data_IF_653199172443
#
_entry.id   IF_653199172443
#
_cell.length_a   1.000
_cell.length_b   1.000
_cell.length_c   1.000
_cell.angle_alpha   90.00
_cell.angle_beta   90.00
_cell.angle_gamma   90.00
#
_symmetry.space_group_name_H-M   'P 1'
#
loop_
_entity.id
_entity.type
_entity.pdbx_description
1 polymer ?
#
# COMPACT_ATOMS: atom_id res chain seq x y z
N UNK A 1 28.11 -4.53 -1.30
CA UNK A 1 27.16 -3.75 -0.95
C UNK A 1 25.62 -3.74 -2.42
N UNK A 2 25.19 -3.59 -2.16
CA UNK A 2 23.59 -3.45 -2.97
C UNK A 2 23.68 -1.49 -2.76
N UNK A 3 23.32 -1.04 -4.40
CA UNK A 3 23.14 0.11 -4.20
C UNK A 3 21.37 0.28 -5.16
N UNK A 4 20.85 0.89 -3.57
CA UNK A 4 19.76 0.66 -3.85
C UNK A 4 18.89 1.78 -4.86
N UNK A 5 17.73 1.70 -5.02
CA UNK A 5 17.79 3.31 -6.42
C UNK A 5 17.17 4.09 -5.39
N UNK A 6 17.93 5.46 -5.47
CA UNK A 6 17.35 6.68 -4.93
C UNK A 6 16.01 7.34 -4.29
N UNK A 7 15.29 6.77 -5.66
CA UNK A 7 13.96 7.11 -5.60
C UNK A 7 12.95 6.27 -4.09
N UNK A 8 13.90 5.31 -3.81
CA UNK A 8 12.99 4.07 -2.99
C UNK A 8 13.60 4.65 -1.78
N UNK A 9 14.37 5.20 -1.60
CA UNK A 9 15.32 5.64 -0.05
C UNK A 9 14.48 5.63 0.87
N UNK A 10 13.44 6.65 0.74
CA UNK A 10 12.19 6.99 1.69
C UNK A 10 11.54 5.84 2.89
N UNK A 11 11.87 4.69 1.45
CA UNK A 11 10.80 3.68 1.68
C UNK A 11 11.80 2.88 2.88
N UNK A 12 12.49 3.11 3.00
CA UNK A 12 13.05 2.45 4.31
C UNK A 12 12.80 2.35 5.67
N UNK A 13 11.72 3.60 5.39
CA UNK A 13 10.81 3.67 7.14
C UNK A 13 9.72 2.60 7.06
N UNK A 14 9.73 2.07 6.10
CA UNK A 14 8.09 1.10 5.40
C UNK A 14 8.95 -0.53 5.96
N UNK A 15 10.51 -0.81 5.76
CA UNK A 15 10.66 -2.18 5.98
C UNK A 15 10.66 -2.23 7.25
N UNK A 16 10.27 -3.73 7.54
CA UNK A 16 9.90 -4.88 8.49
C UNK A 16 8.58 -5.16 8.35
N UNK A 17 7.79 -5.99 9.47
CA UNK A 17 7.03 -6.16 9.22
C UNK A 17 5.90 -5.43 11.07
N UNK A 18 4.49 -5.32 9.83
CA UNK A 18 3.64 -4.40 10.51
C UNK A 18 2.52 -5.75 11.03
N UNK A 19 1.55 -5.05 12.06
CA UNK A 19 0.61 -5.86 12.68
C UNK A 19 -0.64 -4.74 12.16
N UNK A 20 -1.77 -5.16 11.64
CA UNK A 20 -2.63 -3.95 10.83
C UNK A 20 -3.89 -4.51 11.52
N UNK A 21 -4.76 -3.62 12.11
CA UNK A 21 -6.46 -3.53 12.56
C UNK A 21 -6.98 -2.53 11.16
N UNK A 22 -8.04 -3.50 10.48
CA UNK A 22 -8.42 -2.78 9.76
C UNK A 22 -9.97 -3.00 9.44
N UNK A 23 -10.49 -1.71 9.13
CA UNK A 23 -12.45 -1.19 8.62
C UNK A 23 -12.17 -0.90 7.58
N UNK A 24 -12.98 -2.25 6.97
CA UNK A 24 -13.88 -1.52 6.11
C UNK A 24 -15.32 -1.76 5.69
N UNK A 25 -15.50 -0.50 4.89
CA UNK A 25 -17.24 -0.39 4.20
C UNK A 25 -18.15 -1.23 4.56
N UNK A 26 -17.35 -2.97 4.25
CA UNK A 26 -18.43 -3.68 3.64
C UNK A 26 -18.32 -4.62 5.24
N UNK A 27 -17.45 -4.07 6.16
CA UNK A 27 -17.70 -5.60 7.18
C UNK A 27 -17.65 -4.64 8.36
N UNK A 28 -18.29 -5.35 9.32
CA UNK A 28 -19.04 -4.70 10.66
C UNK A 28 -17.48 -4.73 11.19
N UNK A 29 -17.20 -5.70 11.76
CA UNK A 29 -15.69 -6.34 12.40
C UNK A 29 -14.43 -5.65 12.77
N UNK A 30 -13.47 -5.58 13.45
CA UNK A 30 -12.19 -5.17 13.18
C UNK A 30 -11.74 -6.42 12.09
N UNK A 31 -11.05 -6.18 11.42
CA UNK A 31 -9.80 -7.04 10.85
C UNK A 31 -8.77 -6.80 11.05
N UNK A 32 -8.25 -8.04 11.65
CA UNK A 32 -6.87 -8.34 12.07
C UNK A 32 -5.88 -9.06 10.94
N UNK A 33 -4.84 -8.31 10.88
CA UNK A 33 -4.15 -8.86 9.84
C UNK A 33 -2.53 -8.60 10.28
N UNK A 34 -1.96 -8.48 8.82
CA UNK A 34 -0.02 -7.85 9.06
C UNK A 34 0.54 -8.08 7.51
N UNK A 35 1.41 -7.18 7.84
CA UNK A 35 1.72 -6.54 6.76
C UNK A 35 3.38 -6.62 6.81
N UNK A 36 3.94 -6.87 5.74
CA UNK A 36 5.84 -6.73 5.50
C UNK A 36 5.97 -6.05 4.41
N UNK A 37 6.66 -5.57 4.78
CA UNK A 37 7.71 -4.42 3.30
C UNK A 37 9.53 -4.61 3.15
N UNK A 38 9.78 -5.29 2.37
CA UNK A 38 10.89 -5.57 2.14
C UNK A 38 11.75 -5.09 0.85
N UNK A 39 12.85 -4.87 1.27
CA UNK A 39 13.96 -4.88 -0.14
C UNK A 39 13.59 -6.34 -0.46
N UNK A 40 13.66 -6.52 -2.43
CA UNK A 40 14.14 -7.29 -3.44
C UNK A 40 15.80 -6.90 -3.41
N UNK A 41 16.37 -8.07 -3.46
CA UNK A 41 17.70 -8.20 -3.66
C UNK A 41 17.79 -7.58 -4.59
N UNK A 42 18.76 -6.96 -4.80
CA UNK A 42 19.11 -5.96 -5.20
C UNK A 42 18.98 -4.63 -5.57
N UNK A 43 18.09 -4.10 -4.39
CA UNK A 43 17.88 -2.87 -4.16
C UNK A 43 17.05 -1.85 -5.27
N UNK A 44 16.11 -2.21 -6.15
CA UNK A 44 15.45 -1.94 -6.80
C UNK A 44 14.03 -1.82 -7.15
N UNK A 45 13.31 -2.21 -6.07
CA UNK A 45 12.50 -2.75 -6.10
C UNK A 45 11.76 -3.03 -4.24
N UNK A 46 10.89 -2.52 -3.33
CA UNK A 46 10.47 -2.74 -2.45
C UNK A 46 8.86 -3.94 -2.47
N UNK A 47 9.02 -4.96 -1.45
CA UNK A 47 7.99 -5.68 -2.32
C UNK A 47 7.11 -5.85 -0.69
N UNK A 48 5.59 -5.73 -1.12
CA UNK A 48 4.68 -5.46 0.48
C UNK A 48 4.13 -6.69 0.05
N UNK A 49 4.14 -7.33 1.48
CA UNK A 49 3.02 -8.58 1.64
C UNK A 49 2.33 -8.14 2.34
N UNK A 50 0.83 -8.47 2.54
CA UNK A 50 -0.33 -8.12 2.96
C UNK A 50 -1.62 -9.60 3.26
N UNK A 51 -1.45 -9.87 4.85
CA UNK A 51 -2.45 -10.86 5.35
C UNK A 51 -3.63 -10.43 6.02
N UNK A 52 -5.18 -10.14 5.85
CA UNK A 52 -5.82 -10.21 6.31
C UNK A 52 -6.51 -11.30 6.58
N UNK A 53 -6.81 -11.52 8.05
CA UNK A 53 -7.94 -12.81 8.75
C UNK A 53 -9.05 -12.42 8.76
N UNK A 54 -9.68 -12.78 7.59
CA UNK A 54 -11.02 -12.79 7.03
C UNK A 54 -11.53 -12.57 5.66
N UNK A 55 -12.17 -13.58 5.23
CA UNK A 55 -12.87 -14.35 3.70
C UNK A 55 -13.21 -13.15 3.10
N UNK A 56 -13.63 -11.77 3.49
CA UNK A 56 -13.69 -10.67 2.46
C UNK A 56 -13.50 -9.66 2.24
N UNK A 57 -11.50 -9.82 2.90
CA UNK A 57 -10.73 -8.98 2.67
C UNK A 57 -9.21 -9.75 1.80
N UNK A 58 -8.96 -9.36 1.13
CA UNK A 58 -8.07 -10.01 0.02
C UNK A 58 -6.64 -10.58 1.04
N UNK A 59 -6.04 -11.28 0.83
CA UNK A 59 -4.54 -11.12 0.74
C UNK A 59 -3.85 -10.53 -0.57
N UNK A 60 -2.53 -9.68 -0.19
CA UNK A 60 -2.12 -9.12 -1.51
C UNK A 60 -0.34 -9.12 -1.39
N UNK A 61 -0.03 -9.15 -2.50
CA UNK A 61 1.22 -8.53 -2.92
C UNK A 61 1.00 -7.23 -3.64
N UNK A 62 2.03 -6.56 -3.41
CA UNK A 62 2.61 -5.20 -4.49
C UNK A 62 4.37 -5.13 -4.23
N UNK A 63 4.41 -4.99 -5.51
CA UNK A 63 5.99 -4.34 -5.87
C UNK A 63 6.12 -2.99 -6.79
N UNK A 64 7.15 -2.14 -5.05
CA UNK A 64 7.32 -0.65 -5.66
C UNK A 64 8.55 -0.37 -6.45
N UNK A 65 8.55 0.07 -7.60
CA UNK A 65 9.55 0.63 -8.65
C UNK A 65 9.41 1.10 -9.23
N UNK A 66 10.40 1.31 -10.22
CA UNK A 66 10.11 2.31 -11.11
C UNK A 66 9.64 1.51 -12.37
N UNK A 67 8.64 2.13 -13.30
CA UNK A 67 8.02 1.18 -14.22
C UNK A 67 8.96 1.03 -15.17
N UNK A 68 8.67 0.68 -16.66
CA UNK A 68 9.86 0.26 -17.47
C UNK A 68 10.07 1.58 -18.36
N UNK A 69 9.27 2.29 -17.87
CA UNK A 69 9.72 3.66 -18.72
C UNK A 69 10.97 4.49 -18.03
N UNK A 70 10.96 3.83 -16.51
CA UNK A 70 11.74 4.49 -15.91
C UNK A 70 11.44 5.90 -15.56
N UNK A 71 10.43 6.05 -15.61
CA UNK A 71 10.04 7.93 -14.80
C UNK A 71 8.94 7.25 -13.67
N UNK A 72 9.42 8.14 -12.40
CA UNK A 72 8.76 7.76 -11.36
C UNK A 72 8.63 6.29 -10.28
N UNK A 73 7.71 6.23 -9.65
CA UNK A 73 7.35 4.80 -8.92
C UNK A 73 6.25 4.64 -9.56
N UNK A 74 6.15 3.01 -8.99
CA UNK A 74 4.68 2.57 -9.36
C UNK A 74 4.42 1.28 -8.24
N UNK A 75 3.38 0.91 -7.95
CA UNK A 75 3.34 -0.09 -7.11
C UNK A 75 2.33 -0.87 -8.07
N UNK A 76 2.92 -2.40 -8.52
CA UNK A 76 2.30 -3.24 -8.85
C UNK A 76 1.28 -4.55 -8.11
N UNK A 77 0.15 -4.38 -8.16
CA UNK A 77 -0.65 -5.10 -7.36
C UNK A 77 -1.58 -6.13 -7.99
N UNK A 78 -1.33 -7.22 -6.73
CA UNK A 78 -1.97 -8.54 -7.24
C UNK A 78 -2.15 -8.87 -5.60
N UNK A 79 -3.93 -9.72 -6.02
CA UNK A 79 -4.52 -9.81 -4.67
C UNK A 79 -4.88 -11.41 -4.63
N UNK A 80 -5.96 -12.11 -4.10
CA UNK A 80 -6.22 -13.35 -3.90
C UNK A 80 -7.34 -13.78 -4.35
N UNK A 81 -7.71 -12.47 -4.74
CA UNK A 81 -9.49 -12.62 -5.79
C UNK A 81 -8.77 -12.74 -7.51
N UNK A 82 -7.28 -13.05 -7.59
CA UNK A 82 -7.03 -12.60 -8.88
C UNK A 82 -7.13 -11.29 -9.52
N UNK A 83 -6.94 -10.11 -8.95
CA UNK A 83 -7.28 -9.01 -9.25
C UNK A 83 -5.70 -8.24 -9.16
N UNK A 84 -6.04 -7.75 -10.57
CA UNK A 84 -4.28 -6.95 -10.71
C UNK A 84 -4.55 -5.31 -11.12
N UNK A 85 -3.63 -4.94 -10.73
CA UNK A 85 -4.29 -2.88 -10.47
C UNK A 85 -2.45 -2.69 -10.80
N UNK A 86 -2.28 -1.53 -11.31
CA UNK A 86 -0.95 -0.78 -11.51
C UNK A 86 -1.50 0.96 -10.55
N UNK A 87 -0.61 1.39 -9.33
CA UNK A 87 -0.99 3.06 -8.91
C UNK A 87 0.04 3.22 -8.96
N UNK A 88 0.57 4.67 -9.16
CA UNK A 88 1.15 5.26 -9.38
C UNK A 88 1.63 5.87 -7.40
N UNK A 89 2.88 5.99 -7.32
CA UNK A 89 3.36 5.77 -6.09
C UNK A 89 4.00 7.16 -5.54
N UNK A 90 3.81 7.69 -4.78
CA UNK A 90 4.64 8.65 -3.93
C UNK A 90 4.99 8.52 -2.65
N UNK A 91 6.29 9.15 -2.06
CA UNK A 91 6.61 9.09 -0.49
C UNK A 91 7.41 10.74 -0.30
N UNK A 92 7.02 11.33 -0.16
CA UNK A 92 7.27 12.70 -0.12
C UNK A 92 7.13 13.01 1.32
N UNK A 93 8.07 13.76 2.08
CA UNK A 93 8.01 14.39 3.62
C UNK A 93 6.93 13.21 4.97
N UNK A 94 7.39 11.72 4.82
CA UNK A 94 6.79 11.60 5.77
C UNK A 94 5.45 10.89 5.18
N UNK A 95 4.96 11.40 3.56
CA UNK A 95 3.32 11.08 3.57
C UNK A 95 3.71 10.03 2.37
N UNK A 96 2.89 9.01 2.41
CA UNK A 96 3.23 7.79 1.06
C UNK A 96 1.28 7.87 0.55
N UNK A 97 1.38 8.51 -0.97
CA UNK A 97 -0.03 8.05 -1.77
C UNK A 97 0.61 7.23 -2.68
N UNK A 98 -0.53 6.51 -2.90
CA UNK A 98 -0.74 5.87 -4.10
C UNK A 98 -2.00 6.40 -5.13
N UNK A 99 -2.09 5.91 -6.41
CA UNK A 99 -3.69 6.44 -6.31
C UNK A 99 -3.79 5.64 -8.34
N UNK A 100 -4.76 5.68 -8.70
CA UNK A 100 -5.39 5.27 -10.14
C UNK A 100 -6.22 5.64 -10.48
N UNK A 101 -5.90 6.60 -11.80
CA UNK A 101 -7.08 7.01 -12.29
C UNK A 101 -8.00 5.69 -13.27
N UNK A 102 -8.96 5.41 -12.87
CA UNK A 102 -9.77 4.52 -13.80
C UNK A 102 -11.59 4.81 -13.59
N UNK A 103 -11.71 5.71 -14.85
CA UNK A 103 -13.20 5.95 -14.93
C UNK A 103 -14.54 5.03 -14.78
N UNK A 104 -15.11 5.65 -13.33
CA UNK A 104 -16.05 4.84 -12.80
C UNK A 104 -15.59 3.83 -11.42
N UNK A 105 -13.87 3.72 -11.11
CA UNK A 105 -13.43 3.17 -10.03
C UNK A 105 -12.14 3.87 -9.67
N UNK A 106 -12.11 5.40 -9.32
CA UNK A 106 -10.88 6.07 -9.34
C UNK A 106 -10.39 5.76 -7.86
N UNK A 107 -8.87 5.27 -7.83
CA UNK A 107 -8.82 5.14 -6.11
C UNK A 107 -7.89 5.78 -5.88
N UNK A 108 -7.62 5.93 -4.55
CA UNK A 108 -6.33 6.98 -3.95
C UNK A 108 -6.08 6.39 -2.63
N UNK A 109 -4.99 6.12 -2.14
CA UNK A 109 -4.59 5.97 -0.48
C UNK A 109 -3.68 6.92 -0.63
N UNK A 110 -3.67 7.29 1.36
CA UNK A 110 -2.34 7.85 1.60
C UNK A 110 -2.12 7.50 3.34
N UNK A 111 -1.17 7.67 3.64
CA UNK A 111 -0.36 7.47 5.27
C UNK A 111 0.63 8.95 5.60
N UNK A 112 0.19 8.91 6.41
CA UNK A 112 1.39 9.60 7.05
C UNK A 112 2.08 9.11 8.21
N UNK A 113 3.68 8.73 7.89
CA UNK A 113 4.37 7.46 8.04
C UNK A 113 5.07 8.00 9.87
N UNK A 114 4.14 7.21 11.09
CA UNK A 114 5.10 7.11 12.49
C UNK A 114 6.18 6.44 12.01
N UNK A 115 7.00 5.93 13.14
CA UNK A 115 8.32 5.70 13.30
C UNK A 115 7.32 3.88 13.90
N UNK A 116 6.85 4.02 14.73
CA UNK A 116 6.35 2.55 15.20
C UNK A 116 4.38 2.11 14.91
N UNK A 117 4.13 3.54 14.12
CA UNK A 117 2.42 3.25 13.81
C UNK A 117 1.84 4.40 12.55
N UNK A 118 1.19 4.31 11.91
CA UNK A 118 0.61 5.10 11.13
C UNK A 118 -0.99 4.43 10.70
N UNK A 119 -2.02 5.25 10.13
CA UNK A 119 -2.90 4.89 9.86
C UNK A 119 -3.28 5.22 8.20
N UNK A 120 -2.86 4.16 7.66
CA UNK A 120 -3.47 3.78 5.92
C UNK A 120 -5.02 3.82 5.77
N UNK A 121 -5.28 4.94 4.70
CA UNK A 121 -6.74 5.20 4.42
C UNK A 121 -6.70 5.23 2.65
N UNK A 122 -7.72 4.13 2.43
CA UNK A 122 -8.31 3.58 0.92
C UNK A 122 -9.40 4.72 1.14
N UNK A 123 -9.51 5.31 -0.23
CA UNK A 123 -10.60 5.75 -1.09
C UNK A 123 -10.62 5.25 -1.86
N UNK A 124 -11.95 5.33 -2.61
CA UNK A 124 -12.62 5.23 -4.16
C UNK A 124 -13.92 6.14 -4.46
N UNK A 125 -13.85 6.16 -5.72
CA UNK A 125 -14.92 7.25 -6.34
C UNK A 125 -15.05 6.39 -7.36
N UNK A 126 -17.11 5.86 -7.45
CA UNK A 126 -17.56 5.53 -8.67
C UNK A 126 -17.87 6.74 -9.88
N UNK A 127 -17.91 8.04 -9.22
CA UNK A 127 -18.32 8.84 -9.86
C UNK A 127 -17.18 9.75 -9.64
N UNK A 128 -16.97 10.94 -10.98
CA UNK A 128 -15.85 12.04 -10.45
C UNK A 128 -16.21 12.41 -9.02
N UNK A 129 -15.26 12.81 -8.26
CA UNK A 129 -14.97 13.58 -7.13
C UNK A 129 -15.83 13.05 -6.17
N UNK A 130 -17.06 11.85 -6.34
CA UNK A 130 -17.44 11.59 -5.02
C UNK A 130 -16.81 10.24 -4.59
N UNK A 131 -16.14 10.96 -3.27
CA UNK A 131 -14.55 9.97 -2.52
C UNK A 131 -15.34 9.83 -1.05
N UNK A 132 -15.38 8.45 -1.32
CA UNK A 132 -15.71 7.73 -0.03
C UNK A 132 -14.38 6.45 0.53
N UNK A 133 -14.61 6.44 1.94
CA UNK A 133 -13.52 5.71 2.46
C UNK A 133 -14.25 4.08 2.17
N UNK A 134 -13.11 3.47 1.95
CA UNK A 134 -13.27 2.23 1.51
C UNK A 134 -12.75 0.95 2.72
N UNK A 135 -11.45 1.63 2.93
CA UNK A 135 -10.55 0.88 3.86
C UNK A 135 -10.12 1.93 4.98
N UNK A 136 -10.20 1.80 6.04
CA UNK A 136 -8.78 2.45 7.01
C UNK A 136 -7.96 1.08 7.65
N UNK A 137 -6.89 0.97 7.21
CA UNK A 137 -5.91 0.08 8.41
C UNK A 137 -4.79 0.96 9.47
N UNK A 138 -4.91 0.39 10.26
CA UNK A 138 -3.59 0.81 11.63
C UNK A 138 -2.87 -0.20 11.59
N UNK A 139 -1.35 0.65 11.47
CA UNK A 139 -0.24 -0.36 10.97
C UNK A 139 0.59 -0.40 12.37
N UNK A 140 0.93 -1.13 13.43
CA UNK A 140 1.69 -1.15 14.44
C UNK A 140 2.97 -2.21 13.83
N UNK A 141 4.03 -1.27 14.20
CA UNK A 141 5.33 -1.80 14.03
C UNK A 141 5.55 -2.99 14.80
N UNK A 142 5.81 -4.22 14.59
CA UNK A 142 6.14 -5.46 15.11
C UNK A 142 7.70 -5.46 15.74
N UNK A 143 8.00 -5.24 16.89
CA UNK A 143 9.10 -5.58 17.82
C UNK A 143 9.80 -6.99 17.28
#
# INVERSE_FOLDING_TARGET
MTDRDPLLAPFEALIGTWDTEAKHRLVDEVVLGNATFEWLEGGHFVVLRSHNDHELLPDAIGVIGRPESGEGLVLEYFDSRGVRRTYEVSLEDGVMRWWRNHPGFDQRSYAKLGPDDFEFVHQLAQTPDEWQDDLRAVYRRRA
#
